data_IF_511158249947
#
_entry.id   IF_511158249947
#
_cell.length_a   1.000
_cell.length_b   1.000
_cell.length_c   1.000
_cell.angle_alpha   90.00
_cell.angle_beta   90.00
_cell.angle_gamma   90.00
#
_symmetry.space_group_name_H-M   'P 1'
#
loop_
_entity.id
_entity.type
_entity.pdbx_description
1 polymer ?
#
# COMPACT_ATOMS: atom_id res chain seq x y z
N UNK A 1 8.09 -11.41 -17.78
CA UNK A 1 9.48 -10.48 -18.06
C UNK A 1 9.07 -9.29 -18.68
N UNK A 2 9.93 -8.12 -17.98
CA UNK A 2 9.58 -6.77 -17.83
C UNK A 2 10.81 -6.56 -19.11
N UNK A 3 11.17 -5.42 -19.75
CA UNK A 3 12.22 -5.08 -21.03
C UNK A 3 12.28 -3.57 -20.96
N UNK A 4 13.32 -2.94 -20.83
CA UNK A 4 13.40 -1.51 -20.92
C UNK A 4 13.92 -1.59 -22.59
N UNK A 5 13.60 -0.50 -23.40
CA UNK A 5 14.40 0.20 -24.50
C UNK A 5 15.29 1.09 -24.36
N UNK A 6 16.80 0.58 -24.63
CA UNK A 6 17.80 1.81 -24.83
C UNK A 6 17.50 2.80 -25.05
N UNK A 7 17.10 3.29 -26.60
CA UNK A 7 16.87 4.51 -26.77
C UNK A 7 15.96 5.45 -26.34
N UNK A 8 14.61 4.78 -25.68
CA UNK A 8 13.80 5.22 -25.26
C UNK A 8 13.51 5.68 -23.98
N UNK A 9 13.87 4.74 -22.91
CA UNK A 9 14.03 4.24 -21.93
C UNK A 9 12.52 3.74 -21.19
N UNK A 10 11.68 3.30 -22.20
CA UNK A 10 10.67 3.12 -21.76
C UNK A 10 10.77 1.35 -21.12
N UNK A 11 9.63 1.13 -20.71
CA UNK A 11 9.32 -0.26 -20.30
C UNK A 11 8.59 -0.64 -20.53
N UNK A 12 8.17 -2.29 -21.04
CA UNK A 12 6.94 -2.62 -21.37
C UNK A 12 7.13 -4.40 -21.07
N UNK A 13 6.43 -5.10 -21.14
CA UNK A 13 6.00 -6.69 -21.14
C UNK A 13 6.49 -6.88 -22.33
N UNK A 14 6.92 -8.29 -22.03
CA UNK A 14 7.40 -8.84 -23.49
C UNK A 14 6.35 -8.97 -24.84
N UNK A 15 4.95 -9.17 -24.47
CA UNK A 15 4.09 -9.23 -25.58
C UNK A 15 4.11 -7.70 -26.32
N UNK A 16 4.33 -7.13 -25.49
CA UNK A 16 4.37 -5.44 -25.75
C UNK A 16 5.09 -5.07 -26.34
N UNK A 17 6.17 -5.98 -26.12
CA UNK A 17 8.06 -5.72 -26.91
C UNK A 17 7.31 -6.48 -28.13
N UNK A 18 6.86 -7.40 -28.60
CA UNK A 18 6.69 -7.81 -29.87
C UNK A 18 5.92 -7.14 -30.65
N UNK A 19 5.40 -6.17 -30.27
CA UNK A 19 4.17 -5.47 -31.11
C UNK A 19 4.83 -4.24 -31.20
N UNK A 20 5.79 -3.73 -30.39
CA UNK A 20 6.58 -2.20 -30.46
C UNK A 20 7.71 -2.56 -31.73
N UNK A 21 8.11 -4.44 -31.53
CA UNK A 21 9.56 -4.48 -32.37
C UNK A 21 8.52 -4.72 -33.87
N UNK A 22 7.77 -4.47 -33.88
CA UNK A 22 6.72 -4.98 -35.46
C UNK A 22 6.09 -3.71 -36.18
N UNK A 23 5.90 -2.44 -35.07
CA UNK A 23 5.88 -1.18 -35.40
C UNK A 23 7.34 -0.38 -35.84
N UNK A 24 7.89 -0.97 -35.32
CA UNK A 24 9.54 -0.05 -35.84
C UNK A 24 10.47 -1.01 -36.58
N UNK A 25 9.67 -1.84 -37.48
CA UNK A 25 10.48 -2.55 -38.24
C UNK A 25 11.49 -3.37 -37.94
N UNK A 26 11.35 -4.39 -36.27
CA UNK A 26 12.29 -4.97 -36.08
C UNK A 26 12.10 -6.33 -36.12
N UNK A 27 13.07 -7.52 -36.09
CA UNK A 27 13.18 -8.41 -36.09
C UNK A 27 11.55 -9.23 -35.42
N UNK A 28 11.14 -10.28 -36.16
CA UNK A 28 10.05 -11.14 -35.56
C UNK A 28 11.06 -12.46 -34.83
N UNK A 29 10.56 -12.89 -33.69
CA UNK A 29 11.36 -14.01 -33.11
C UNK A 29 10.33 -14.76 -32.31
N UNK A 30 10.80 -16.19 -32.31
CA UNK A 30 9.87 -16.89 -31.50
C UNK A 30 10.14 -17.47 -29.96
N UNK A 31 11.09 -16.67 -29.60
CA UNK A 31 11.62 -16.60 -27.78
C UNK A 31 13.10 -15.80 -28.13
N UNK A 32 12.14 -14.47 -26.61
CA UNK A 32 13.22 -13.60 -26.09
C UNK A 32 14.46 -14.68 -25.79
N UNK A 33 15.84 -14.18 -26.10
CA UNK A 33 16.77 -14.52 -25.51
C UNK A 33 17.90 -13.11 -25.55
N UNK A 34 19.00 -13.00 -25.64
CA UNK A 34 20.15 -11.65 -24.96
C UNK A 34 20.33 -11.65 -26.32
N UNK A 35 20.59 -12.35 -27.72
CA UNK A 35 20.62 -11.81 -28.67
C UNK A 35 19.64 -11.20 -28.93
N UNK A 36 18.58 -11.66 -28.75
CA UNK A 36 17.44 -10.81 -29.58
C UNK A 36 17.21 -9.55 -28.40
N UNK A 37 17.51 -9.73 -27.13
CA UNK A 37 17.56 -8.11 -27.16
C UNK A 37 18.39 -7.33 -27.65
N UNK A 38 19.22 -7.69 -27.30
CA UNK A 38 20.68 -7.04 -28.02
C UNK A 38 20.70 -6.45 -29.33
N UNK A 39 20.11 -6.73 -30.65
CA UNK A 39 19.63 -7.02 -31.74
C UNK A 39 18.59 -5.62 -31.57
N UNK A 40 17.39 -6.04 -30.67
CA UNK A 40 16.54 -4.47 -30.73
C UNK A 40 16.61 -3.48 -29.74
N UNK A 41 18.20 -3.56 -29.25
CA UNK A 41 19.19 -2.46 -27.98
C UNK A 41 17.69 -2.75 -27.05
N UNK A 42 17.46 -3.53 -26.69
CA UNK A 42 16.63 -3.49 -25.28
C UNK A 42 17.42 -4.15 -24.12
N UNK A 43 16.90 -4.02 -22.58
CA UNK A 43 17.72 -4.56 -21.77
C UNK A 43 16.57 -5.51 -21.15
N UNK A 44 17.07 -6.43 -20.50
CA UNK A 44 15.79 -7.07 -19.00
C UNK A 44 16.01 -6.31 -17.91
N UNK A 45 14.42 -5.81 -17.09
CA UNK A 45 14.24 -5.02 -15.89
C UNK A 45 14.18 -6.67 -14.81
N UNK A 46 15.24 -6.63 -14.12
CA UNK A 46 15.06 -7.35 -12.54
C UNK A 46 13.59 -6.60 -11.39
N UNK A 47 13.02 -7.49 -11.23
CA UNK A 47 12.42 -7.27 -9.72
C UNK A 47 12.97 -6.54 -8.74
N UNK A 48 13.58 -5.17 -8.17
CA UNK A 48 14.33 -4.84 -7.66
C UNK A 48 13.33 -4.85 -6.05
N UNK A 49 14.45 -4.40 -4.71
CA UNK A 49 13.72 -4.81 -3.43
C UNK A 49 12.90 -3.41 -2.88
N UNK A 50 11.78 -4.13 -2.73
CA UNK A 50 10.79 -3.40 -1.94
C UNK A 50 11.43 -2.34 -0.66
N UNK A 51 10.69 -1.22 -1.04
CA UNK A 51 10.93 -0.23 -0.10
C UNK A 51 10.36 -0.57 1.19
N UNK A 52 10.95 -0.54 2.67
CA UNK A 52 10.34 -0.91 3.53
C UNK A 52 9.72 0.33 4.07
N UNK A 53 8.11 0.17 4.47
CA UNK A 53 7.52 1.51 5.09
C UNK A 53 8.16 1.49 6.36
N UNK A 54 8.47 2.52 7.14
CA UNK A 54 8.41 2.92 8.57
C UNK A 54 7.18 2.93 9.30
N UNK A 55 5.84 3.43 8.51
CA UNK A 55 5.24 3.66 9.34
C UNK A 55 3.50 3.16 8.45
N UNK A 56 2.62 3.13 9.35
CA UNK A 56 1.63 2.82 8.95
C UNK A 56 0.77 3.56 8.02
N UNK A 57 1.31 4.81 7.26
CA UNK A 57 1.16 5.73 6.62
C UNK A 57 1.66 5.63 4.94
N UNK A 58 2.64 4.63 5.30
CA UNK A 58 3.46 4.76 3.88
C UNK A 58 3.38 3.31 3.63
N UNK A 59 3.70 3.15 2.16
CA UNK A 59 4.11 1.96 1.51
C UNK A 59 4.90 2.11 0.54
N UNK A 60 5.64 0.95 -0.18
CA UNK A 60 5.78 1.02 -1.34
C UNK A 60 5.49 0.86 -2.31
N UNK A 61 6.02 1.71 -3.30
CA UNK A 61 5.45 1.74 -4.77
C UNK A 61 6.23 2.02 -5.75
N UNK A 62 5.93 1.75 -6.79
CA UNK A 62 6.95 1.49 -7.81
C UNK A 62 7.22 3.04 -8.50
N UNK A 63 8.67 3.31 -8.95
CA UNK A 63 9.19 4.77 -9.33
C UNK A 63 9.90 4.85 -10.66
N UNK A 64 9.52 3.87 -11.69
CA UNK A 64 10.44 3.43 -12.37
C UNK A 64 11.13 2.36 -12.70
N UNK A 65 12.64 2.37 -12.92
CA UNK A 65 13.88 1.77 -13.05
C UNK A 65 15.35 2.16 -12.70
N UNK A 66 15.79 1.80 -11.73
CA UNK A 66 17.41 2.23 -11.69
C UNK A 66 18.58 1.12 -12.45
N UNK A 67 19.61 1.26 -12.63
CA UNK A 67 20.91 0.66 -12.55
C UNK A 67 21.59 -0.10 -11.45
N UNK A 68 22.16 -1.06 -11.22
CA UNK A 68 22.81 -1.68 -9.65
C UNK A 68 24.03 -1.25 -11.29
N UNK A 69 25.14 -1.60 -9.93
CA UNK A 69 26.77 -0.88 -9.86
C UNK A 69 27.20 -2.26 -11.15
N UNK A 70 26.85 -3.27 -10.97
CA UNK A 70 27.09 -4.31 -12.63
C UNK A 70 26.42 -3.62 -13.54
N UNK A 71 25.34 -2.75 -13.77
CA UNK A 71 24.77 -2.48 -15.45
C UNK A 71 23.54 -2.72 -15.50
N UNK A 72 23.21 -3.78 -14.85
CA UNK A 72 21.62 -4.33 -14.96
C UNK A 72 20.76 -3.16 -14.30
N UNK A 73 19.72 -3.54 -14.90
CA UNK A 73 18.24 -2.53 -14.82
C UNK A 73 17.29 -3.09 -13.85
N UNK A 74 16.81 -2.37 -12.81
CA UNK A 74 16.21 -3.34 -11.65
C UNK A 74 14.65 -2.13 -11.77
N UNK A 75 13.91 -3.14 -11.07
CA UNK A 75 12.19 -1.80 -10.97
C UNK A 75 12.59 -1.34 -9.65
N UNK A 76 12.99 0.25 -9.81
CA UNK A 76 12.77 1.53 -8.75
C UNK A 76 11.51 1.38 -7.75
N UNK A 77 12.08 1.05 -6.51
CA UNK A 77 10.73 1.16 -5.31
C UNK A 77 11.17 2.29 -4.54
N UNK A 78 10.03 3.08 -4.05
CA UNK A 78 10.35 3.96 -3.19
C UNK A 78 9.04 4.32 -2.12
N UNK A 79 9.15 4.64 -1.22
CA UNK A 79 7.76 4.93 0.44
C UNK A 79 7.23 6.05 -0.28
N UNK A 80 6.02 5.81 -0.61
CA UNK A 80 4.76 6.77 -0.76
C UNK A 80 3.86 6.45 0.27
N UNK A 81 2.67 7.49 -0.04
CA UNK A 81 2.52 8.15 -1.72
C UNK A 81 3.99 9.40 -0.77
N UNK A 82 3.72 10.27 -2.39
CA UNK A 82 4.26 11.21 -2.59
C UNK A 82 3.34 12.32 -2.97
N UNK A 83 3.80 13.41 -2.01
CA UNK A 83 2.76 14.67 -2.18
C UNK A 83 3.82 15.78 -2.69
N UNK A 84 3.31 16.51 -3.72
CA UNK A 84 3.79 17.52 -4.04
C UNK A 84 2.80 18.82 -3.94
N UNK A 85 3.13 20.31 -4.17
CA UNK A 85 2.62 21.35 -4.15
C UNK A 85 1.75 21.46 -5.45
N UNK A 86 0.54 21.90 -5.25
CA UNK A 86 -0.45 21.75 -6.48
C UNK A 86 -0.61 23.44 -6.51
N UNK A 87 -0.83 23.84 -7.73
CA UNK A 87 -1.35 25.19 -8.04
C UNK A 87 -2.79 25.29 -7.91
N UNK A 88 -3.44 26.64 -7.65
CA UNK A 88 -4.89 26.66 -8.00
C UNK A 88 -5.19 26.69 -9.71
N UNK A 89 -6.37 25.84 -9.39
CA UNK A 89 -7.08 26.01 -10.76
C UNK A 89 -8.11 26.81 -10.87
N UNK A 90 -9.00 26.60 -11.62
CA UNK A 90 -10.29 27.59 -11.50
C UNK A 90 -11.34 26.97 -11.00
N UNK A 91 -11.35 25.75 -10.29
CA UNK A 91 -12.37 25.40 -9.95
C UNK A 91 -11.78 24.86 -7.98
N UNK A 92 -10.71 24.65 -7.96
CA UNK A 92 -9.69 24.21 -6.92
C UNK A 92 -8.78 24.92 -6.48
N UNK A 93 -8.50 25.35 -5.18
CA UNK A 93 -7.67 26.38 -4.41
C UNK A 93 -6.58 25.94 -4.54
N UNK A 94 -4.73 25.98 -4.58
CA UNK A 94 -3.90 25.65 -4.10
C UNK A 94 -3.97 24.50 -3.43
N UNK A 95 -2.95 23.61 -3.39
CA UNK A 95 -2.91 22.97 -1.87
C UNK A 95 -1.57 22.73 -2.10
N UNK A 96 -0.60 22.62 -1.04
CA UNK A 96 1.23 22.52 -0.46
C UNK A 96 1.30 20.81 -0.37
N UNK A 97 2.05 20.29 -0.49
CA UNK A 97 2.67 18.77 -0.11
C UNK A 97 2.06 18.44 1.30
N UNK A 98 2.34 19.89 2.15
CA UNK A 98 2.40 19.24 3.45
C UNK A 98 0.87 19.31 4.03
N UNK A 99 -0.30 20.45 3.23
CA UNK A 99 -1.61 19.90 3.42
C UNK A 99 -2.26 18.73 2.93
N UNK A 100 -1.30 18.37 1.84
CA UNK A 100 -2.41 16.66 1.05
C UNK A 100 -1.86 16.08 2.20
N UNK A 101 -0.51 15.67 2.60
CA UNK A 101 -0.14 14.97 3.21
C UNK A 101 -0.46 14.73 4.99
N UNK A 102 -1.22 15.76 5.08
CA UNK A 102 -2.37 15.72 6.18
C UNK A 102 -3.43 15.00 6.34
N UNK A 103 -3.97 15.67 5.11
CA UNK A 103 -5.40 15.26 5.03
C UNK A 103 -5.45 13.96 5.12
N UNK A 104 -4.47 13.32 4.08
CA UNK A 104 -4.03 11.67 4.11
C UNK A 104 -4.15 10.50 4.98
N UNK A 105 -2.83 11.54 5.67
CA UNK A 105 -3.39 10.85 7.24
C UNK A 105 -3.91 10.92 8.05
N UNK A 106 -5.26 11.97 8.17
CA UNK A 106 -5.96 12.33 8.72
C UNK A 106 -7.44 11.32 8.56
N UNK A 107 -7.09 11.39 6.97
CA UNK A 107 -8.77 10.21 6.04
C UNK A 107 -7.81 8.76 6.52
N UNK A 108 -6.75 8.33 6.79
CA UNK A 108 -6.10 7.37 7.07
C UNK A 108 -6.41 6.37 8.49
N UNK A 109 -6.18 7.45 9.36
CA UNK A 109 -6.47 7.36 10.88
C UNK A 109 -8.29 7.12 11.39
N UNK A 110 -8.69 8.48 10.02
CA UNK A 110 -10.60 8.15 10.51
C UNK A 110 -11.31 6.63 9.85
N UNK A 111 -10.40 5.90 8.63
CA UNK A 111 -10.64 4.99 8.38
C UNK A 111 -10.47 3.61 9.73
N UNK A 112 -9.10 3.76 10.16
CA UNK A 112 -8.58 3.01 10.70
C UNK A 112 -9.74 3.01 11.89
N UNK A 113 -10.15 4.09 12.41
CA UNK A 113 -10.91 4.48 13.81
C UNK A 113 -12.11 4.07 13.61
N UNK A 114 -12.69 3.99 12.53
CA UNK A 114 -13.85 3.43 11.89
C UNK A 114 -13.98 1.90 11.96
N UNK A 115 -13.08 1.49 11.37
CA UNK A 115 -12.89 -0.30 11.49
C UNK A 115 -12.79 -0.69 13.34
N UNK A 116 -11.96 -0.14 13.62
CA UNK A 116 -11.85 -0.67 15.29
C UNK A 116 -13.22 -0.22 16.07
N UNK A 117 -13.94 0.89 15.71
CA UNK A 117 -15.30 0.84 16.21
C UNK A 117 -16.33 -0.05 16.00
N UNK A 118 -15.87 -0.02 14.56
CA UNK A 118 -16.89 -1.36 14.10
C UNK A 118 -16.53 -2.98 14.58
N UNK A 119 -15.18 -3.21 14.82
CA UNK A 119 -14.84 -4.23 15.29
C UNK A 119 -15.35 -4.37 16.73
N UNK A 120 -15.33 -3.43 17.73
CA UNK A 120 -15.38 -3.10 19.02
C UNK A 120 -17.00 -3.19 19.48
N UNK A 121 -17.64 -2.70 18.43
CA UNK A 121 -19.26 -3.01 18.55
C UNK A 121 -19.96 -4.49 17.89
N UNK A 122 -19.29 -5.32 17.24
CA UNK A 122 -19.40 -6.62 17.02
C UNK A 122 -19.34 -7.31 18.02
N UNK A 123 -18.24 -7.17 19.26
CA UNK A 123 -17.57 -7.73 20.05
C UNK A 123 -18.68 -7.39 21.31
N UNK A 124 -19.13 -6.36 21.59
CA UNK A 124 -20.03 -6.26 22.02
C UNK A 124 -21.09 -6.89 21.96
N UNK A 125 -21.85 -6.71 20.88
CA UNK A 125 -22.84 -7.29 20.44
C UNK A 125 -22.94 -9.02 20.50
N UNK A 126 -21.67 -9.46 20.50
CA UNK A 126 -20.94 -11.33 20.35
C UNK A 126 -21.37 -11.39 22.29
N UNK A 127 -21.13 -10.64 23.18
CA UNK A 127 -21.06 -10.30 24.59
C UNK A 127 -22.61 -10.24 25.28
N UNK A 128 -23.43 -9.54 24.37
CA UNK A 128 -24.79 -9.44 24.57
C UNK A 128 -25.85 -10.19 25.96
N UNK A 129 -25.36 -11.05 25.52
CA UNK A 129 -26.39 -12.62 26.16
C UNK A 129 -25.83 -12.55 27.58
N UNK A 130 -24.05 -12.34 27.60
CA UNK A 130 -23.67 -12.48 29.26
C UNK A 130 -24.49 -11.94 30.37
N UNK A 131 -25.28 -10.18 29.82
CA UNK A 131 -25.55 -9.93 30.79
C UNK A 131 -27.09 -10.24 31.21
N UNK A 132 -27.72 -11.13 30.47
CA UNK A 132 -29.36 -11.55 30.80
C UNK A 132 -28.87 -11.81 32.14
N UNK A 133 -30.02 -11.98 33.28
CA UNK A 133 -29.72 -12.59 34.98
C UNK A 133 -29.97 -13.98 35.32
N UNK A 134 -30.21 -14.55 33.86
CA UNK A 134 -29.70 -16.16 34.43
C UNK A 134 -28.25 -16.59 33.81
N UNK A 135 -27.83 -16.12 32.65
CA UNK A 135 -26.77 -16.52 32.07
C UNK A 135 -25.76 -16.83 33.21
N UNK A 136 -25.50 -18.33 32.88
CA UNK A 136 -24.51 -18.95 33.40
C UNK A 136 -22.90 -18.92 33.53
N UNK A 137 -22.07 -17.48 34.01
CA UNK A 137 -21.25 -16.62 33.78
C UNK A 137 -20.94 -16.06 34.74
N UNK A 138 -19.36 -15.68 35.24
CA UNK A 138 -18.58 -15.02 35.80
C UNK A 138 -18.93 -13.47 35.41
N UNK A 139 -19.85 -13.01 35.79
CA UNK A 139 -20.98 -11.52 36.03
C UNK A 139 -19.81 -10.66 35.81
N UNK A 140 -19.07 -10.67 36.95
CA UNK A 140 -18.07 -9.18 37.62
C UNK A 140 -16.83 -9.51 35.95
N UNK A 141 -16.04 -11.08 35.54
CA UNK A 141 -14.92 -10.52 34.66
C UNK A 141 -15.86 -10.36 33.11
N UNK A 142 -17.20 -10.78 32.70
CA UNK A 142 -17.30 -10.03 31.84
C UNK A 142 -17.88 -8.71 32.17
N UNK A 143 -18.53 -7.88 33.01
CA UNK A 143 -18.96 -6.38 33.13
C UNK A 143 -17.41 -5.84 32.56
N UNK A 144 -15.93 -6.49 33.45
CA UNK A 144 -15.15 -5.95 32.94
C UNK A 144 -14.55 -5.75 31.99
N UNK A 145 -14.12 -6.81 31.05
CA UNK A 145 -14.55 -7.16 29.60
C UNK A 145 -15.27 -6.21 29.08
N UNK A 146 -16.19 -5.87 29.38
CA UNK A 146 -17.40 -5.07 28.10
C UNK A 146 -16.92 -3.73 28.72
N UNK A 147 -16.67 -3.28 29.90
CA UNK A 147 -15.78 -1.71 30.24
C UNK A 147 -14.80 -1.89 28.98
N UNK A 148 -13.70 -2.90 29.20
CA UNK A 148 -12.25 -2.40 28.39
C UNK A 148 -12.67 -2.08 26.94
N UNK A 149 -13.77 -3.16 26.66
CA UNK A 149 -14.27 -2.97 25.06
C UNK A 149 -14.35 -1.65 25.05
N UNK A 150 -15.74 -1.02 26.14
CA UNK A 150 -15.40 0.60 25.38
C UNK A 150 -14.76 1.62 25.53
N UNK A 151 -13.67 0.99 26.35
CA UNK A 151 -12.16 1.94 26.92
C UNK A 151 -11.43 2.11 25.61
N UNK A 152 -11.93 1.25 24.70
CA UNK A 152 -10.41 1.12 23.34
C UNK A 152 -10.43 2.32 22.66
N UNK A 153 -11.41 2.72 22.44
CA UNK A 153 -10.83 4.03 21.59
C UNK A 153 -10.35 5.14 22.45
N UNK A 154 -10.46 5.27 24.05
CA UNK A 154 -9.65 6.27 24.51
C UNK A 154 -8.05 5.85 24.79
N UNK A 155 -7.39 4.51 24.54
CA UNK A 155 -6.11 4.52 24.41
C UNK A 155 -5.25 5.27 24.02
N UNK A 156 -3.96 5.29 24.35
CA UNK A 156 -2.94 6.46 23.57
C UNK A 156 -2.85 5.71 22.69
N UNK A 157 -2.90 4.47 22.13
CA UNK A 157 -2.07 4.44 20.85
C UNK A 157 -3.53 3.80 19.89
N UNK A 158 -4.74 4.72 20.09
CA UNK A 158 -6.19 4.51 19.12
C UNK A 158 -5.51 5.27 17.96
N UNK A 159 -6.32 5.32 16.41
CA UNK A 159 -6.50 3.99 16.11
C UNK A 159 -5.65 2.78 15.66
N UNK A 160 -4.16 2.68 15.83
CA UNK A 160 -3.21 1.74 15.13
C UNK A 160 -2.83 1.22 16.18
N UNK A 161 -2.45 1.19 17.53
CA UNK A 161 -1.38 0.86 18.11
C UNK A 161 -2.70 0.42 19.67
N UNK A 162 -3.79 -0.43 19.61
CA UNK A 162 -4.85 -0.66 20.29
C UNK A 162 -4.63 -2.25 20.72
N UNK A 163 -4.96 -2.16 22.03
CA UNK A 163 -4.78 -3.75 22.54
C UNK A 163 -6.39 -3.99 23.28
N UNK A 164 -6.43 -5.11 22.68
CA UNK A 164 -8.24 -5.91 22.92
C UNK A 164 -7.58 -6.57 24.23
N UNK A 165 -8.98 -5.92 25.02
CA UNK A 165 -9.10 -6.91 25.98
C UNK A 165 -9.41 -8.72 26.05
N UNK A 166 -8.52 -9.38 26.92
CA UNK A 166 -9.02 -11.21 26.70
C UNK A 166 -10.01 -11.24 27.03
N UNK A 167 -10.78 -12.26 26.12
CA UNK A 167 -12.33 -12.40 26.68
C UNK A 167 -12.34 -13.53 28.24
N UNK A 168 -13.35 -13.30 28.89
CA UNK A 168 -13.30 -14.64 30.00
C UNK A 168 -13.79 -15.68 28.91
#
# INVERSE_FOLDING_TARGET
MEIRIRSTGQVMLEDELRRWAKDNNGPSWDRTTDDVLEALGADVVFEGPQATPENHYQFSMRQGVEQDASGRWFTKYVLGPIFTDRPATETEPAQTAAEQEAAYKAQKDATQAESVRSQRTQLLKDSDWTQVADAPVDKTAWAAYRQALRDVPTQAGFPWGIQWPDKP
#
